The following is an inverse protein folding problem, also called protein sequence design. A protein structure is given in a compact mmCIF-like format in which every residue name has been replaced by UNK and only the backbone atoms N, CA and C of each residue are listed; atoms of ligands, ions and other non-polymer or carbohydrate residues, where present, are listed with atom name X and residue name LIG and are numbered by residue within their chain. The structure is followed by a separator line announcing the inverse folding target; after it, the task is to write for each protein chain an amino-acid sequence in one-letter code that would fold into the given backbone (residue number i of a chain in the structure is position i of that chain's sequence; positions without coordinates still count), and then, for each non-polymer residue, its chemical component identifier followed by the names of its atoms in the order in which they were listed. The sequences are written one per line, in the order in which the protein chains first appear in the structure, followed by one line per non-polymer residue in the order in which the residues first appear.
data_IF_312116884903
#
_entry.id   IF_312116884903
#
_cell.length_a   1.000
_cell.length_b   1.000
_cell.length_c   1.000
_cell.angle_alpha   90.00
_cell.angle_beta   90.00
_cell.angle_gamma   90.00
#
_symmetry.space_group_name_H-M   'P 1'
#
loop_
_entity.id
_entity.type
_entity.pdbx_description
1 polymer ?
#
# COMPACT_ATOMS: atom_id res chain seq x y z
N UNK A 1 -29.78 11.05 -10.10
CA UNK A 1 -29.90 10.11 -9.48
C UNK A 1 -28.68 8.85 -9.20
N UNK A 2 -27.94 8.87 -8.00
CA UNK A 2 -27.21 8.23 -7.52
C UNK A 2 -27.39 6.19 -8.11
N UNK A 3 -26.30 5.71 -8.59
CA UNK A 3 -26.96 4.51 -8.79
C UNK A 3 -25.31 3.53 -8.78
N UNK A 4 -25.52 2.72 -7.83
CA UNK A 4 -23.97 1.56 -7.59
C UNK A 4 -23.98 0.47 -8.52
N UNK A 5 -23.14 -0.36 -8.94
CA UNK A 5 -22.52 -1.07 -9.15
C UNK A 5 -21.45 -1.52 -9.00
N UNK A 6 -21.57 -3.07 -8.76
CA UNK A 6 -20.85 -3.69 -8.26
C UNK A 6 -20.08 -4.66 -9.28
N UNK A 7 -18.57 -4.95 -9.52
CA UNK A 7 -18.27 -5.99 -10.45
C UNK A 7 -17.14 -6.51 -10.12
N UNK A 8 -16.67 -7.40 -10.40
CA UNK A 8 -15.33 -8.50 -9.99
C UNK A 8 -14.41 -7.83 -11.61
N UNK A 9 -14.03 -8.83 -12.11
CA UNK A 9 -12.59 -8.97 -13.64
C UNK A 9 -13.75 -7.66 -14.81
N UNK A 10 -14.81 -7.40 -14.73
CA UNK A 10 -15.45 -6.99 -16.32
C UNK A 10 -14.38 -5.92 -16.86
N UNK A 11 -13.58 -6.26 -18.01
CA UNK A 11 -12.74 -5.42 -17.99
C UNK A 11 -12.86 -3.88 -18.61
N UNK A 12 -14.31 -3.81 -18.76
CA UNK A 12 -15.01 -2.15 -19.47
C UNK A 12 -14.80 -1.51 -18.36
N UNK A 13 -15.37 -2.15 -17.55
CA UNK A 13 -15.50 -1.44 -16.23
C UNK A 13 -14.57 -1.19 -14.45
N UNK A 14 -13.88 -2.31 -15.00
CA UNK A 14 -11.92 -2.10 -14.32
C UNK A 14 -11.36 -0.86 -15.00
N UNK A 15 -11.84 -0.63 -16.59
CA UNK A 15 -11.22 0.99 -17.30
C UNK A 15 -11.47 1.84 -16.68
N UNK A 16 -12.92 1.91 -16.20
CA UNK A 16 -13.65 3.03 -15.71
C UNK A 16 -13.15 3.48 -14.45
N UNK A 17 -13.25 2.19 -14.01
CA UNK A 17 -13.01 2.09 -12.34
C UNK A 17 -11.16 2.87 -12.03
N UNK A 18 -10.23 2.47 -12.97
CA UNK A 18 -8.88 3.09 -12.91
C UNK A 18 -8.59 4.68 -12.90
N UNK A 19 -9.47 4.87 -15.08
CA UNK A 19 -9.72 5.86 -15.11
C UNK A 19 -9.92 7.05 -14.07
N UNK A 20 -11.03 6.61 -13.21
CA UNK A 20 -11.65 7.53 -12.76
C UNK A 20 -10.83 8.50 -11.59
N UNK A 21 -9.54 7.87 -11.54
CA UNK A 21 -8.57 8.96 -10.22
C UNK A 21 -7.83 9.72 -11.57
N UNK A 22 -7.82 9.37 -12.48
CA UNK A 22 -6.83 10.30 -13.60
C UNK A 22 -7.83 11.47 -14.00
N UNK A 23 -9.30 11.08 -13.87
CA UNK A 23 -10.04 12.74 -14.18
C UNK A 23 -10.31 13.44 -12.85
N UNK A 24 -10.18 12.96 -11.73
CA UNK A 24 -10.19 13.70 -10.46
C UNK A 24 -8.80 14.21 -10.23
N UNK A 25 -7.78 13.83 -10.58
CA UNK A 25 -6.50 14.09 -10.03
C UNK A 25 -5.95 15.56 -11.71
N UNK A 26 -7.00 15.48 -12.94
CA UNK A 26 -5.97 16.19 -14.41
C UNK A 26 -5.47 17.53 -14.05
N UNK A 27 -6.48 17.82 -12.62
CA UNK A 27 -5.47 19.72 -12.67
C UNK A 27 -4.32 19.78 -11.64
N UNK A 28 -4.22 18.10 -10.79
CA UNK A 28 -3.40 18.64 -9.43
C UNK A 28 -1.88 18.22 -10.18
N UNK A 29 -1.00 19.33 -9.84
CA UNK A 29 0.57 19.46 -10.22
C UNK A 29 0.84 18.16 -9.74
N UNK A 30 0.96 18.11 -8.57
CA UNK A 30 1.62 16.93 -7.55
C UNK A 30 1.46 15.37 -7.75
N UNK A 31 0.19 15.13 -8.16
CA UNK A 31 -0.33 13.65 -8.08
C UNK A 31 0.84 13.02 -9.40
N UNK A 32 0.76 11.96 -8.90
CA UNK A 32 1.89 10.96 -9.65
C UNK A 32 0.74 9.82 -9.98
N UNK A 33 0.62 9.56 -11.70
CA UNK A 33 -0.13 8.67 -11.98
C UNK A 33 0.23 7.47 -11.61
N UNK A 34 -0.64 6.56 -11.54
CA UNK A 34 -0.06 5.04 -11.45
C UNK A 34 -0.08 4.36 -12.95
N UNK A 35 0.89 3.32 -12.92
CA UNK A 35 0.98 2.20 -14.32
C UNK A 35 -0.46 1.75 -14.72
N UNK A 36 -1.59 2.12 -15.50
CA UNK A 36 -2.27 1.94 -15.46
C UNK A 36 -2.84 0.54 -16.01
N UNK A 37 -2.12 0.15 -16.70
CA UNK A 37 -1.60 -1.50 -17.26
C UNK A 37 -1.85 -2.43 -15.94
N UNK A 38 -0.66 -1.86 -15.10
CA UNK A 38 -0.33 -2.75 -14.05
C UNK A 38 -1.62 -2.59 -12.61
N UNK A 39 -2.33 -1.48 -12.83
CA UNK A 39 -3.63 -1.96 -11.68
C UNK A 39 -4.47 -2.36 -12.42
N UNK A 40 -4.95 -2.67 -13.73
CA UNK A 40 -5.35 -3.02 -14.00
C UNK A 40 -5.23 -4.67 -13.52
N UNK A 41 -4.11 -5.19 -14.81
CA UNK A 41 -3.58 -6.60 -13.69
C UNK A 41 -3.76 -6.68 -12.65
N UNK A 42 -3.27 -5.92 -11.39
CA UNK A 42 -3.26 -6.14 -10.10
C UNK A 42 -4.80 -6.51 -9.69
N UNK A 43 -5.40 -5.66 -10.39
CA UNK A 43 -6.76 -5.63 -9.80
C UNK A 43 -7.39 -6.88 -10.77
N UNK A 44 -7.06 -7.46 -11.86
CA UNK A 44 -7.39 -8.85 -12.36
C UNK A 44 -6.69 -9.98 -11.32
N UNK A 45 -6.07 -9.55 -10.24
CA UNK A 45 -5.40 -10.85 -9.55
C UNK A 45 -4.23 -11.20 -9.86
N UNK A 46 -3.31 -10.32 -11.05
CA UNK A 46 -2.07 -11.01 -11.37
C UNK A 46 -1.27 -10.63 -10.27
N UNK A 47 -0.49 -11.56 -9.29
CA UNK A 47 0.51 -10.96 -8.07
C UNK A 47 0.15 -10.37 -6.97
N UNK A 48 -1.98 -10.78 -6.72
CA UNK A 48 -1.91 -9.70 -5.42
C UNK A 48 -2.49 -10.86 -4.25
N UNK A 49 -1.36 -11.25 -3.18
CA UNK A 49 -2.16 -12.10 -2.08
C UNK A 49 -3.06 -11.77 -2.06
N UNK A 50 -3.97 -10.89 -1.65
CA UNK A 50 -5.14 -10.64 -0.75
C UNK A 50 -6.43 -11.17 -1.81
N UNK A 51 -6.15 -10.94 -3.04
CA UNK A 51 -6.71 -11.62 -3.95
C UNK A 51 -7.15 -13.36 -4.08
N UNK A 52 -6.19 -13.63 -3.83
CA UNK A 52 -5.96 -15.06 -3.48
C UNK A 52 -6.12 -15.62 -2.03
N UNK A 53 -6.62 -15.04 -0.77
CA UNK A 53 -6.76 -15.03 0.22
C UNK A 53 -8.04 -14.99 0.54
N UNK A 54 -8.75 -13.94 -0.27
CA UNK A 54 -10.00 -13.84 -0.30
C UNK A 54 -11.24 -12.79 -1.12
N UNK A 55 -12.05 -13.27 -0.46
CA UNK A 55 -12.97 -12.26 -1.88
C UNK A 55 -13.26 -11.50 -1.81
N UNK A 56 -13.22 -10.03 -3.04
CA UNK A 56 -12.78 -9.01 -3.63
C UNK A 56 -14.51 -8.56 -4.30
N UNK A 57 -14.60 -7.17 -4.30
CA UNK A 57 -15.26 -6.58 -5.36
C UNK A 57 -15.38 -5.61 -5.30
N UNK A 58 -15.26 -4.63 -6.66
CA UNK A 58 -14.79 -3.78 -6.72
C UNK A 58 -16.32 -2.39 -7.29
N UNK A 59 -16.75 -1.86 -7.01
CA UNK A 59 -17.96 -0.60 -7.00
C UNK A 59 -17.37 0.57 -7.68
N UNK A 60 -18.77 0.78 -8.42
CA UNK A 60 -18.68 2.09 -9.02
C UNK A 60 -19.95 3.12 -8.29
N UNK A 61 -19.71 4.27 -8.46
CA UNK A 61 -20.75 5.12 -8.26
C UNK A 61 -20.96 6.16 -9.72
N UNK A 62 -22.50 6.22 -10.41
CA UNK A 62 -22.57 6.79 -11.07
C UNK A 62 -23.89 7.66 -11.07
N UNK A 63 -23.76 9.34 -11.47
CA UNK A 63 -24.57 10.24 -11.44
C UNK A 63 -24.71 10.22 -12.86
N UNK A 64 -26.32 9.73 -13.38
CA UNK A 64 -26.51 9.57 -14.75
C UNK A 64 -25.64 8.84 -15.13
N UNK A 65 -24.74 9.19 -16.08
CA UNK A 65 -23.78 8.52 -17.14
C UNK A 65 -22.36 8.43 -16.53
N UNK A 66 -21.53 9.45 -16.03
CA UNK A 66 -20.36 10.01 -14.66
C UNK A 66 -20.26 9.08 -14.08
N UNK A 67 -19.36 8.19 -13.92
CA UNK A 67 -18.51 7.58 -12.62
C UNK A 67 -18.13 9.32 -11.38
N UNK A 68 -18.41 8.84 -10.86
CA UNK A 68 -18.00 10.52 -9.46
C UNK A 68 -17.55 9.54 -8.52
N UNK A 69 -17.85 8.10 -8.41
CA UNK A 69 -17.18 7.58 -6.79
C UNK A 69 -16.58 5.72 -7.51
N UNK A 70 -15.75 5.64 -6.58
CA UNK A 70 -14.84 3.88 -6.60
C UNK A 70 -14.61 3.43 -5.37
N UNK A 71 -14.50 2.03 -4.93
CA UNK A 71 -13.84 1.56 -3.68
C UNK A 71 -13.39 0.15 -4.40
N UNK A 72 -12.20 -0.48 -3.79
CA UNK A 72 -12.65 -1.95 -4.16
C UNK A 72 -12.45 -2.31 -2.43
N UNK A 73 -13.52 -3.23 -2.32
CA UNK A 73 -13.57 -3.65 -0.94
C UNK A 73 -12.94 -5.52 -0.89
N UNK A 74 -12.69 -6.36 0.14
CA UNK A 74 -12.16 -7.49 0.26
C UNK A 74 -12.05 -8.10 1.59
N UNK A 75 -11.61 -9.33 1.62
CA UNK A 75 -11.34 -9.64 3.10
C UNK A 75 -10.14 -10.19 2.84
N UNK A 76 -9.36 -9.99 4.05
CA UNK A 76 -7.83 -11.23 4.61
C UNK A 76 -8.39 -12.41 5.17
N UNK A 77 -8.52 -13.32 4.72
CA UNK A 77 -9.22 -14.37 5.62
C UNK A 77 -7.71 -14.71 6.07
N UNK A 78 -6.42 -14.61 5.82
CA UNK A 78 -5.53 -15.13 7.12
C UNK A 78 -5.32 -14.42 7.81
N UNK A 79 -5.57 -13.16 7.92
CA UNK A 79 -5.35 -12.17 8.79
C UNK A 79 -6.89 -12.21 10.08
N UNK A 80 -8.35 -12.68 9.38
CA UNK A 80 -8.61 -12.60 10.52
C UNK A 80 -9.26 -14.09 11.10
N UNK A 81 -8.35 -14.90 10.18
CA UNK A 81 -8.02 -16.35 10.88
C UNK A 81 -6.77 -16.21 11.76
N UNK A 82 -5.74 -15.42 12.20
CA UNK A 82 -4.61 -15.36 12.57
C UNK A 82 -4.79 -14.30 13.59
N UNK A 83 -5.99 -13.27 13.80
CA UNK A 83 -6.33 -12.60 14.93
C UNK A 83 -7.40 -12.90 15.43
N UNK A 84 -8.26 -13.82 14.45
CA UNK A 84 -10.00 -14.31 15.56
C UNK A 84 -11.09 -13.10 15.35
N UNK A 85 -11.10 -12.55 14.30
CA UNK A 85 -11.80 -11.26 13.96
C UNK A 85 -12.58 -11.54 12.90
N UNK A 86 -13.51 -10.85 12.89
CA UNK A 86 -14.58 -10.93 10.88
C UNK A 86 -14.30 -9.04 10.47
N UNK A 87 -13.42 -9.33 9.86
CA UNK A 87 -12.46 -7.77 9.43
C UNK A 87 -12.70 -7.87 7.87
N UNK A 88 -13.54 -6.65 7.22
CA UNK A 88 -13.51 -6.75 5.86
C UNK A 88 -12.33 -4.96 5.39
N UNK A 89 -11.98 -5.33 4.81
CA UNK A 89 -11.26 -4.24 3.92
C UNK A 89 -11.91 -3.29 2.94
N UNK A 90 -11.69 -1.87 2.82
CA UNK A 90 -11.70 -0.81 1.64
C UNK A 90 -9.94 -0.47 1.56
N UNK A 91 -10.24 -0.66 -0.21
CA UNK A 91 -8.71 0.41 -0.81
C UNK A 91 -9.50 0.61 -1.92
N UNK A 92 -8.38 1.80 -2.51
CA UNK A 92 -8.71 2.54 -3.50
C UNK A 92 -9.84 3.19 -3.69
N UNK A 93 -10.30 3.98 -2.27
CA UNK A 93 -11.39 5.11 -2.75
C UNK A 93 -11.11 6.32 -3.22
N UNK A 94 -12.47 7.02 -3.98
CA UNK A 94 -12.01 7.85 -4.94
C UNK A 94 -13.49 8.05 -4.97
N UNK A 95 -13.68 9.43 -4.76
CA UNK A 95 -15.33 9.95 -4.53
C UNK A 95 -14.99 11.56 -5.20
N UNK A 96 -16.40 11.94 -5.37
CA UNK A 96 -16.24 13.65 -5.50
C UNK A 96 -16.44 14.22 -4.50
N UNK A 97 -16.19 15.47 -4.32
CA UNK A 97 -16.97 16.32 -2.81
C UNK A 97 -18.29 16.10 -2.68
N UNK A 98 -19.10 14.91 -2.43
CA UNK A 98 -20.31 14.49 -2.55
C UNK A 98 -21.01 13.89 -1.47
N UNK A 99 -21.20 13.56 -0.31
CA UNK A 99 -21.55 13.53 0.73
C UNK A 99 -22.44 12.23 0.40
N UNK A 100 -22.99 12.15 -0.40
CA UNK A 100 -24.52 11.58 -1.22
C UNK A 100 -23.99 10.48 -2.43
N UNK A 101 -22.74 10.85 -2.84
CA UNK A 101 -21.95 9.60 -3.32
C UNK A 101 -21.08 8.58 -2.81
N UNK A 102 -20.69 9.58 -1.60
CA UNK A 102 -20.15 8.82 -1.26
C UNK A 102 -20.73 8.07 -0.20
N UNK A 103 -22.13 8.20 0.56
CA UNK A 103 -22.79 7.47 0.95
C UNK A 103 -23.37 5.99 0.32
N UNK A 104 -23.72 6.32 -1.02
CA UNK A 104 -23.82 5.30 -1.58
C UNK A 104 -23.04 4.19 -2.36
N UNK A 105 -22.03 4.91 -2.25
CA UNK A 105 -20.34 3.78 -2.25
C UNK A 105 -20.53 2.81 -1.23
N UNK A 106 -20.47 3.53 -0.13
CA UNK A 106 -19.86 2.72 0.67
C UNK A 106 -20.90 1.89 1.51
N UNK A 107 -22.40 2.22 1.63
CA UNK A 107 -23.59 1.38 1.95
C UNK A 107 -23.17 0.37 1.25
N UNK A 108 -22.99 0.36 -0.07
CA UNK A 108 -22.87 -1.00 -1.00
C UNK A 108 -22.01 -1.51 -0.76
N UNK A 109 -20.37 -1.32 -0.23
CA UNK A 109 -19.26 -2.07 -0.37
C UNK A 109 -19.74 -2.84 1.19
N UNK A 110 -20.55 -2.08 2.34
CA UNK A 110 -20.55 -2.38 3.31
C UNK A 110 -21.37 -3.36 3.64
N UNK A 111 -22.82 -2.98 2.53
CA UNK A 111 -23.58 -4.57 3.05
C UNK A 111 -22.99 -5.62 2.39
N UNK A 112 -22.16 -5.53 0.76
CA UNK A 112 -21.55 -7.00 0.27
C UNK A 112 -20.58 -7.34 1.54
N UNK A 113 -19.67 -6.28 2.26
CA UNK A 113 -19.00 -7.12 3.31
C UNK A 113 -20.19 -7.61 4.42
N UNK A 114 -20.69 -7.05 4.47
CA UNK A 114 -21.83 -7.69 5.57
C UNK A 114 -22.59 -8.66 5.37
N UNK A 115 -22.99 -8.86 3.89
CA UNK A 115 -23.46 -9.88 3.67
C UNK A 115 -22.56 -11.47 3.60
N UNK A 116 -21.17 -11.05 3.37
CA UNK A 116 -20.37 -12.25 3.59
C UNK A 116 -19.98 -12.50 4.83
N UNK A 117 -20.54 -11.99 6.03
CA UNK A 117 -20.50 -11.91 7.22
C UNK A 117 -19.22 -11.43 7.90
N UNK A 118 -18.72 -10.25 7.31
CA UNK A 118 -17.79 -9.26 8.15
C UNK A 118 -18.91 -8.57 9.32
N UNK A 119 -18.04 -7.84 10.32
CA UNK A 119 -18.68 -7.17 11.41
C UNK A 119 -17.87 -5.64 12.06
N UNK A 120 -17.03 -5.94 10.70
CA UNK A 120 -15.74 -4.30 11.18
C UNK A 120 -15.58 -4.06 9.60
N UNK A 121 -15.06 -3.34 8.91
CA UNK A 121 -14.41 -2.78 8.06
C UNK A 121 -13.18 -1.81 8.25
N UNK A 122 -12.38 -1.99 8.13
CA UNK A 122 -11.03 -1.29 8.34
C UNK A 122 -10.70 -0.96 6.54
N UNK A 123 -9.69 0.93 7.00
CA UNK A 123 -9.22 1.34 5.29
C UNK A 123 -8.90 2.53 5.37
N UNK A 124 -8.41 3.21 4.20
CA UNK A 124 -7.84 2.50 3.00
C UNK A 124 -6.71 1.37 3.49
N UNK A 125 -6.36 0.52 2.93
CA UNK A 125 -5.32 -0.59 2.66
C UNK A 125 -4.80 -0.64 1.84
N UNK A 126 -3.48 -1.21 1.32
CA UNK A 126 -2.71 -1.28 -0.02
C UNK A 126 -4.02 -2.42 -0.51
N UNK A 127 -4.15 -2.12 -1.76
CA UNK A 127 -4.70 -2.98 -2.74
C UNK A 127 -4.20 -4.31 -2.54
N UNK A 128 -2.85 -4.55 -2.51
CA UNK A 128 -2.19 -5.60 -2.64
C UNK A 128 -1.61 -5.89 -1.23
N UNK A 129 -1.52 -5.98 0.00
CA UNK A 129 -1.02 -5.70 0.95
C UNK A 129 0.50 -5.20 1.39
N UNK A 130 0.80 -4.04 0.51
CA UNK A 130 1.63 -3.65 0.77
C UNK A 130 1.39 -2.26 1.12
N UNK A 131 2.29 -1.19 1.01
CA UNK A 131 2.37 0.08 1.51
C UNK A 131 1.66 1.03 1.01
N UNK A 132 1.90 0.74 -0.68
CA UNK A 132 0.97 2.04 -1.36
C UNK A 132 -0.01 2.40 -1.15
N UNK A 133 -0.53 3.09 -1.49
CA UNK A 133 -2.39 3.37 -1.33
C UNK A 133 -2.85 3.60 0.11
N UNK A 134 -1.93 3.10 1.14
CA UNK A 134 -2.39 3.20 2.45
C UNK A 134 -3.07 4.65 3.37
N UNK A 135 -3.83 4.72 3.84
CA UNK A 135 -4.59 5.54 4.57
C UNK A 135 -4.80 6.47 3.73
N UNK A 136 -5.16 8.01 4.35
CA UNK A 136 -5.64 9.22 3.82
C UNK A 136 -4.63 10.36 3.73
N UNK A 137 -4.32 10.78 3.23
CA UNK A 137 -3.44 12.13 3.41
C UNK A 137 -4.16 13.16 4.08
N UNK A 138 -3.73 13.36 5.38
CA UNK A 138 -4.44 14.40 6.26
C UNK A 138 -3.81 15.74 6.69
N UNK A 139 -2.15 15.93 6.19
CA UNK A 139 -1.31 16.82 6.24
C UNK A 139 -0.14 16.52 5.45
N UNK A 140 0.32 17.61 4.70
CA UNK A 140 1.25 17.61 4.12
C UNK A 140 1.43 18.08 2.43
N UNK A 141 2.20 18.65 1.25
CA UNK A 141 2.10 19.28 0.08
C UNK A 141 3.00 18.87 -0.40
N UNK A 142 3.21 18.95 -1.64
CA UNK A 142 3.62 18.35 -2.54
C UNK A 142 3.56 16.98 -2.86
N UNK A 143 4.58 16.75 -4.33
CA UNK A 143 4.83 15.83 -4.75
C UNK A 143 5.25 14.17 -3.82
N UNK A 144 4.15 13.29 -3.50
CA UNK A 144 4.56 11.81 -2.57
C UNK A 144 5.74 11.26 -2.79
N UNK A 145 6.52 10.81 -2.09
CA UNK A 145 7.19 9.76 -2.15
C UNK A 145 6.78 8.86 -2.58
N UNK A 146 7.40 7.92 -3.32
CA UNK A 146 7.41 6.47 -3.52
C UNK A 146 6.56 5.62 -2.44
N UNK A 147 5.18 4.97 -2.63
CA UNK A 147 4.82 3.97 -1.26
C UNK A 147 3.47 5.01 -0.26
N UNK A 148 4.21 7.09 -0.30
CA UNK A 148 3.19 7.46 0.34
C UNK A 148 1.76 7.53 -0.23
N UNK A 149 0.78 7.52 0.68
CA UNK A 149 -0.62 8.01 0.49
C UNK A 149 -0.62 9.64 -0.46
N UNK A 150 -1.45 9.64 -1.25
CA UNK A 150 -1.79 11.00 -1.80
C UNK A 150 -3.18 10.77 -2.39
N UNK A 151 -4.14 11.36 -1.38
CA UNK A 151 -5.69 11.79 -1.58
C UNK A 151 -6.21 13.28 -1.57
N UNK A 152 -7.28 13.13 -2.12
CA UNK A 152 -7.98 15.01 -1.89
C UNK A 152 -8.11 14.84 -0.52
N UNK A 153 -7.92 16.16 0.16
CA UNK A 153 -7.85 16.43 1.72
C UNK A 153 -9.68 16.91 1.95
N UNK A 154 -10.44 16.33 1.38
CA UNK A 154 -11.84 16.08 1.68
C UNK A 154 -12.76 14.66 1.93
N UNK A 155 -11.49 13.68 1.42
CA UNK A 155 -11.94 12.41 1.51
C UNK A 155 -11.78 11.99 3.33
N UNK A 156 -10.68 12.33 4.06
CA UNK A 156 -11.11 11.77 5.35
C UNK A 156 -12.94 12.60 6.17
N UNK A 157 -13.08 13.92 5.45
CA UNK A 157 -14.30 14.42 6.03
C UNK A 157 -15.52 13.39 5.77
N UNK A 158 -15.18 13.24 4.16
CA UNK A 158 -16.52 12.24 3.84
C UNK A 158 -16.60 10.61 4.68
N UNK A 159 -15.66 10.16 4.77
CA UNK A 159 -15.49 8.87 5.15
C UNK A 159 -15.99 8.64 6.58
N UNK A 160 -15.25 10.04 7.36
CA UNK A 160 -15.76 10.32 8.93
C UNK A 160 -17.61 10.68 9.43
N UNK A 161 -17.76 11.86 8.14
CA UNK A 161 -19.39 11.87 7.76
C UNK A 161 -19.93 11.04 7.58
N UNK A 162 -19.36 9.60 6.70
CA UNK A 162 -20.22 8.38 6.57
C UNK A 162 -20.62 7.48 8.33
N UNK A 163 -20.01 7.79 8.45
CA UNK A 163 -19.36 7.05 10.52
C UNK A 163 -18.37 6.16 10.56
N UNK A 164 -16.95 5.89 9.55
CA UNK A 164 -15.96 5.81 10.23
C UNK A 164 -15.45 6.32 11.34
N UNK A 165 -14.52 5.78 11.43
CA UNK A 165 -13.58 6.43 13.06
C UNK A 165 -12.50 6.23 12.87
N UNK A 166 -11.71 7.49 13.36
CA UNK A 166 -9.75 7.09 12.91
C UNK A 166 -9.05 6.20 13.77
N UNK A 167 -8.58 5.14 13.11
CA UNK A 167 -7.52 4.42 13.66
C UNK A 167 -6.48 5.08 14.34
N UNK A 168 -5.40 5.42 12.95
CA UNK A 168 -3.88 5.48 13.47
C UNK A 168 -3.67 6.82 12.52
N UNK A 169 -2.66 7.69 13.35
CA UNK A 169 -2.03 8.51 12.22
C UNK A 169 -0.31 7.74 12.02
N UNK A 170 -0.46 7.81 10.31
CA UNK A 170 1.02 7.42 10.23
C UNK A 170 2.06 8.53 9.67
N UNK A 171 3.10 9.42 9.88
CA UNK A 171 3.95 10.21 9.53
C UNK A 171 4.97 9.40 8.95
N UNK A 172 5.19 10.33 7.45
CA UNK A 172 6.57 10.49 6.93
C UNK A 172 7.34 11.61 6.92
N UNK A 173 8.51 11.01 7.26
CA UNK A 173 10.02 12.08 7.15
C UNK A 173 10.64 12.66 6.39
N UNK A 174 10.85 13.87 5.80
CA UNK A 174 11.85 13.75 4.99
C UNK A 174 12.84 14.44 5.87
N UNK A 175 14.80 13.81 5.59
CA UNK A 175 15.49 14.96 6.30
C UNK A 175 16.75 14.76 5.87
N UNK A 176 17.50 16.12 5.55
CA UNK A 176 18.84 15.99 4.76
C UNK A 176 19.69 16.14 5.93
N UNK A 177 20.28 15.33 6.47
CA UNK A 177 21.68 15.54 7.49
C UNK A 177 22.62 16.24 7.57
N UNK A 178 22.89 16.88 7.90
CA UNK A 178 24.34 18.35 8.00
C UNK A 178 25.48 17.02 8.11
N UNK A 179 26.79 17.07 7.39
CA UNK A 179 27.80 16.15 7.33
C UNK A 179 28.39 15.85 8.71
N UNK A 180 28.21 16.82 9.47
CA UNK A 180 28.73 16.39 10.91
C UNK A 180 27.82 15.42 11.84
N UNK A 181 26.21 15.38 11.41
CA UNK A 181 25.69 14.47 12.04
C UNK A 181 25.94 13.00 11.29
N UNK A 182 26.29 12.76 9.97
CA UNK A 182 26.28 11.81 9.44
C UNK A 182 27.91 11.43 9.55
N UNK A 183 29.14 12.10 10.12
CA UNK A 183 30.13 11.69 10.41
C UNK A 183 30.11 11.10 12.16
N UNK A 184 29.09 11.77 12.63
CA UNK A 184 29.26 11.61 14.35
C UNK A 184 28.23 9.88 14.48
N UNK A 185 27.28 9.98 13.45
CA UNK A 185 26.81 8.15 13.34
C UNK A 185 27.56 7.31 12.98
N UNK A 186 28.46 7.32 11.88
CA UNK A 186 29.38 6.77 11.51
C UNK A 186 30.18 6.18 12.70
N UNK A 187 30.96 7.20 13.47
CA UNK A 187 32.00 7.02 14.38
C UNK A 187 30.99 5.84 15.43
N UNK A 188 30.20 6.26 16.18
CA UNK A 188 28.81 5.71 16.84
C UNK A 188 28.45 4.62 16.57
N UNK A 189 28.43 4.24 14.74
CA UNK A 189 27.52 2.70 15.11
C UNK A 189 29.15 1.98 14.43
N UNK A 190 30.41 2.35 13.83
CA UNK A 190 31.19 1.29 14.04
C UNK A 190 32.07 0.96 15.78
N UNK A 191 31.21 2.05 16.59
CA UNK A 191 31.41 1.53 17.98
C UNK A 191 30.66 0.43 18.76
N UNK A 192 29.44 0.41 18.48
CA UNK A 192 28.49 -0.16 18.49
C UNK A 192 28.73 -1.55 17.83
N UNK A 193 29.27 -1.45 16.55
CA UNK A 193 29.56 -2.89 15.77
C UNK A 193 30.88 -3.58 16.89
N UNK A 194 31.43 -2.84 16.99
CA UNK A 194 32.65 -3.58 17.87
C UNK A 194 32.08 -4.00 19.31
N UNK A 195 31.43 -3.49 19.99
CA UNK A 195 30.87 -3.53 21.17
C UNK A 195 30.10 -4.42 21.53
N UNK A 196 29.25 -4.41 20.23
CA UNK A 196 28.00 -5.82 20.57
C UNK A 196 28.35 -6.50 19.43
N UNK A 197 29.53 -7.03 18.37
CA UNK A 197 29.52 -8.14 17.98
C UNK A 197 28.49 -8.44 16.82
N UNK A 198 27.94 -7.60 15.98
CA UNK A 198 27.07 -7.55 14.59
C UNK A 198 27.75 -6.92 13.63
N UNK A 199 27.34 -7.62 12.31
CA UNK A 199 27.85 -7.47 10.78
C UNK A 199 26.15 -6.82 10.54
N UNK A 200 26.68 -5.40 10.04
CA UNK A 200 25.65 -5.24 8.70
C UNK A 200 26.12 -5.27 7.26
N UNK A 201 25.38 -6.04 6.63
CA UNK A 201 25.78 -6.54 5.43
C UNK A 201 24.82 -6.30 4.52
N UNK A 202 24.89 -5.67 3.19
CA UNK A 202 24.37 -6.04 1.84
C UNK A 202 23.34 -6.69 1.86
N UNK A 203 21.65 -6.57 1.56
CA UNK A 203 21.58 -8.12 0.89
C UNK A 203 22.62 -8.88 -0.45
N UNK A 204 22.32 -9.96 -0.50
CA UNK A 204 22.91 -10.82 -1.33
C UNK A 204 21.92 -11.08 -2.61
N UNK A 205 21.60 -10.44 -3.41
CA UNK A 205 20.27 -10.81 -4.75
C UNK A 205 20.90 -12.30 -5.68
N UNK A 206 22.04 -12.75 -5.45
CA UNK A 206 22.23 -14.14 -5.94
C UNK A 206 21.61 -15.12 -4.71
N UNK A 207 21.65 -14.90 -3.33
CA UNK A 207 20.89 -15.97 -2.25
C UNK A 207 19.56 -15.32 -2.18
N UNK A 208 18.68 -14.95 -2.56
CA UNK A 208 17.82 -13.72 -2.50
C UNK A 208 16.49 -14.52 -1.32
N UNK A 209 16.48 -15.94 -1.69
CA UNK A 209 15.73 -16.87 -1.01
C UNK A 209 16.54 -16.96 0.51
N UNK A 210 17.22 -17.39 0.71
CA UNK A 210 17.76 -17.44 2.01
C UNK A 210 17.84 -16.09 2.93
N UNK A 211 18.21 -14.78 2.11
CA UNK A 211 17.95 -13.60 2.67
C UNK A 211 16.77 -13.19 3.07
N UNK A 212 15.63 -13.88 2.38
CA UNK A 212 14.27 -13.78 2.44
C UNK A 212 13.76 -14.24 3.97
N UNK A 213 14.62 -15.21 4.24
CA UNK A 213 14.43 -16.42 5.56
C UNK A 213 14.71 -15.30 6.01
N UNK A 214 15.86 -14.69 6.28
CA UNK A 214 16.27 -13.86 7.88
C UNK A 214 15.33 -12.23 7.69
N UNK A 215 14.79 -12.01 6.40
CA UNK A 215 13.98 -11.11 6.72
C UNK A 215 12.76 -11.29 7.22
N UNK A 216 12.07 -12.58 7.01
CA UNK A 216 10.93 -12.96 7.47
C UNK A 216 11.00 -13.49 9.34
N UNK A 217 11.97 -13.94 9.44
CA UNK A 217 12.41 -14.00 10.76
C UNK A 217 12.51 -12.71 12.02
N UNK A 218 12.57 -11.34 11.29
CA UNK A 218 12.74 -10.73 12.01
C UNK A 218 11.36 -9.91 11.82
N UNK A 219 10.59 -10.38 10.59
CA UNK A 219 9.55 -9.38 10.71
C UNK A 219 8.48 -10.26 11.65
N UNK A 220 8.60 -11.57 11.72
CA UNK A 220 7.95 -12.78 12.46
C UNK A 220 8.09 -11.96 14.61
N UNK A 221 9.31 -11.32 14.44
CA UNK A 221 9.52 -11.18 15.78
C UNK A 221 9.51 -9.72 16.37
N UNK A 222 9.15 -9.17 14.75
CA UNK A 222 9.32 -7.49 15.38
C UNK A 222 7.59 -6.96 15.52
N UNK A 223 6.94 -7.17 14.68
CA UNK A 223 5.25 -6.93 14.57
C UNK A 223 5.12 -7.19 15.73
N UNK A 224 4.56 -6.34 16.73
CA UNK A 224 4.22 -6.38 17.73
C UNK A 224 2.25 -7.00 17.99
N UNK A 225 2.47 -7.78 19.19
CA UNK A 225 0.91 -8.36 19.08
C UNK A 225 -0.25 -7.39 18.89
N UNK A 226 0.15 -6.32 19.00
CA UNK A 226 -1.11 -5.39 19.56
C UNK A 226 -1.40 -4.89 18.17
N UNK A 227 -0.73 -5.13 17.18
CA UNK A 227 -1.54 -4.53 15.71
C UNK A 227 -2.41 -5.89 15.56
N UNK A 228 -3.44 -5.39 14.94
CA UNK A 228 -4.52 -6.14 14.91
C UNK A 228 -4.91 -6.23 13.84
N UNK A 229 -4.49 -5.19 12.77
CA UNK A 229 -4.27 -4.59 11.18
C UNK A 229 -3.52 -5.46 10.55
N UNK A 230 -2.10 -5.55 10.95
CA UNK A 230 -1.02 -6.55 10.04
C UNK A 230 -1.09 -7.51 10.60
N UNK A 231 -0.68 -8.69 9.76
CA UNK A 231 -0.09 -9.80 9.95
C UNK A 231 1.50 -10.21 9.19
N UNK A 232 2.14 -10.46 9.80
CA UNK A 232 3.60 -10.95 9.21
C UNK A 232 3.55 -11.51 7.64
N UNK A 233 4.15 -11.23 6.40
CA UNK A 233 3.31 -12.17 5.40
C UNK A 233 4.57 -13.07 5.23
N UNK A 234 3.59 -14.19 4.37
CA UNK A 234 4.48 -15.51 3.90
C UNK A 234 5.98 -15.18 3.64
N UNK A 235 6.23 -16.60 4.19
CA UNK A 235 8.09 -16.40 3.09
C UNK A 235 7.70 -16.10 1.54
N UNK A 236 6.92 -17.03 1.01
CA UNK A 236 6.60 -16.51 -0.40
C UNK A 236 6.61 -15.68 -0.52
N UNK A 237 5.95 -14.80 -0.28
CA UNK A 237 5.49 -13.50 -0.15
C UNK A 237 6.87 -12.52 -0.33
N UNK A 238 7.60 -12.70 0.98
CA UNK A 238 8.77 -11.86 1.14
C UNK A 238 9.84 -12.51 0.01
N UNK A 239 9.73 -13.62 -0.34
CA UNK A 239 10.81 -14.04 -1.71
C UNK A 239 9.93 -13.24 -3.14
N UNK A 240 8.98 -13.07 -3.51
CA UNK A 240 7.94 -12.97 -4.34
C UNK A 240 8.65 -10.93 -4.39
N UNK A 241 8.62 -10.60 -2.91
CA UNK A 241 8.80 -9.14 -3.00
C UNK A 241 9.77 -8.71 -3.58
N UNK A 242 10.87 -9.52 -2.64
CA UNK A 242 12.63 -8.81 -3.12
C UNK A 242 12.76 -9.54 -4.72
N UNK A 243 12.14 -10.62 -5.34
CA UNK A 243 12.29 -10.47 -6.55
C UNK A 243 11.63 -9.75 -7.61
N UNK A 244 10.66 -9.18 -6.94
CA UNK A 244 9.89 -7.82 -7.68
C UNK A 244 10.88 -6.64 -7.57
N UNK A 245 11.63 -6.04 -6.35
CA UNK A 245 12.23 -5.21 -6.55
C UNK A 245 14.08 -5.38 -7.00
N UNK A 246 14.52 -6.31 -7.00
CA UNK A 246 15.44 -7.01 -7.55
C UNK A 246 15.65 -6.96 -9.45
N UNK A 247 14.40 -5.63 -9.44
CA UNK A 247 14.44 -5.75 -11.09
C UNK A 247 14.81 -4.69 -11.38
N UNK A 248 14.43 -3.98 -10.17
CA UNK A 248 14.35 -2.31 -10.17
C UNK A 248 15.85 -1.88 -9.57
N UNK A 249 16.48 -2.84 -8.82
CA UNK A 249 17.96 -2.32 -8.10
C UNK A 249 18.76 -3.52 -7.32
N UNK A 250 19.99 -3.38 -7.43
CA UNK A 250 21.05 -4.59 -7.27
C UNK A 250 20.86 -4.95 -5.82
N UNK A 251 20.28 -4.55 -4.91
CA UNK A 251 20.19 -4.96 -3.47
C UNK A 251 20.81 -3.43 -2.82
N UNK A 252 21.35 -2.71 -3.46
CA UNK A 252 22.43 -1.43 -3.03
C UNK A 252 21.82 -0.81 -1.84
N UNK A 253 20.14 -0.99 -1.57
CA UNK A 253 19.77 -0.12 -0.04
C UNK A 253 19.04 -0.79 0.76
N UNK A 254 19.59 -2.07 0.28
CA UNK A 254 18.98 -3.21 1.40
C UNK A 254 20.39 -3.77 2.08
N UNK A 255 19.96 -4.06 3.12
CA UNK A 255 21.08 -4.05 4.49
C UNK A 255 20.23 -5.16 5.32
N UNK A 256 20.85 -6.10 6.17
CA UNK A 256 20.61 -7.19 6.87
C UNK A 256 22.00 -6.97 8.24
N UNK A 257 21.40 -6.79 9.08
CA UNK A 257 22.15 -6.46 10.56
C UNK A 257 21.81 -8.46 10.89
N UNK A 258 23.45 -8.73 11.69
CA UNK A 258 23.61 -10.18 11.82
C UNK A 258 24.47 -9.90 13.11
N UNK A 259 23.90 -10.42 14.21
CA UNK A 259 24.74 -10.88 15.44
C UNK A 259 25.35 -12.21 15.76
N UNK A 260 26.40 -13.03 15.70
CA UNK A 260 26.37 -14.48 15.67
C UNK A 260 25.64 -15.77 14.81
N UNK A 261 25.74 -14.92 13.35
CA UNK A 261 24.77 -15.54 12.45
C UNK A 261 23.17 -15.19 12.24
N UNK A 262 22.55 -15.29 13.33
CA UNK A 262 21.27 -14.53 13.20
C UNK A 262 21.20 -13.15 12.94
N UNK A 263 19.88 -13.35 12.34
CA UNK A 263 19.17 -11.91 12.19
C UNK A 263 18.50 -10.98 12.88
N UNK A 264 18.94 -9.91 13.19
CA UNK A 264 18.46 -8.99 13.93
C UNK A 264 18.15 -7.51 13.83
N UNK A 265 17.99 -7.20 12.54
CA UNK A 265 17.23 -6.21 11.80
C UNK A 265 17.45 -6.05 10.46
N UNK A 266 16.62 -5.41 9.67
CA UNK A 266 17.24 -5.06 8.44
C UNK A 266 16.32 -3.60 8.27
N UNK A 267 17.03 -3.21 6.53
CA UNK A 267 16.64 -1.23 6.62
C UNK A 267 16.39 -2.40 4.56
N UNK A 268 15.40 -1.43 4.43
CA UNK A 268 15.09 -1.46 2.85
C UNK A 268 14.86 0.07 2.58
N UNK A 269 15.65 0.87 1.61
CA UNK A 269 15.69 1.60 1.31
C UNK A 269 15.12 1.81 -0.75
N UNK A 270 14.80 2.58 -0.95
CA UNK A 270 14.12 2.57 -2.60
C UNK A 270 14.85 4.06 -3.22
N UNK A 271 15.27 3.98 -4.27
CA UNK A 271 15.12 5.35 -5.04
C UNK A 271 13.56 5.82 -5.02
N UNK A 272 13.25 7.25 -5.57
CA UNK A 272 11.73 7.86 -5.59
C UNK A 272 11.64 7.63 -6.85
N UNK A 273 10.61 6.50 -7.25
CA UNK A 273 10.44 6.39 -8.74
C UNK A 273 9.22 7.28 -9.09
N UNK A 274 8.42 7.60 -8.23
CA UNK A 274 7.75 8.59 -8.64
C UNK A 274 7.97 10.34 -9.72
N UNK A 275 9.17 10.83 -9.53
CA UNK A 275 10.16 11.33 -10.11
C UNK A 275 9.78 10.86 -11.78
N UNK A 276 10.01 9.39 -11.75
CA UNK A 276 10.00 9.19 -13.14
C UNK A 276 8.28 8.85 -13.73
N UNK A 277 7.90 7.95 -12.88
CA UNK A 277 6.05 7.67 -13.15
C UNK A 277 4.94 8.80 -13.11
N UNK A 278 5.65 10.35 -12.78
CA UNK A 278 4.78 10.76 -13.09
C UNK A 278 5.18 11.35 -14.50
N UNK A 279 6.60 11.56 -15.13
CA UNK A 279 6.63 11.86 -16.72
C UNK A 279 6.00 10.97 -17.79
N UNK A 280 5.70 9.35 -17.30
CA UNK A 280 4.58 8.19 -17.73
C UNK A 280 3.32 8.51 -17.77
N UNK A 281 2.92 9.37 -16.94
CA UNK A 281 1.57 9.44 -17.18
C UNK A 281 0.50 8.27 -17.75
N UNK A 282 0.88 7.25 -16.47
CA UNK A 282 0.25 6.08 -16.64
C UNK A 282 0.33 5.29 -17.43
N UNK A 283 1.50 5.21 -18.42
CA UNK A 283 1.63 4.16 -19.79
C UNK A 283 3.06 4.17 -19.59
N UNK A 284 3.40 2.77 -19.79
CA UNK A 284 4.83 2.24 -19.95
C UNK A 284 5.51 2.52 -21.81
N UNK A 285 4.36 2.22 -22.59
CA UNK A 285 4.91 1.89 -23.37
C UNK A 285 3.54 2.57 -24.51
N UNK A 286 3.72 3.26 -25.55
CA UNK A 286 5.18 4.11 -26.28
C UNK A 286 5.53 4.67 -25.76
N UNK A 287 6.62 4.96 -24.86
CA UNK A 287 7.66 5.91 -24.02
C UNK A 287 6.65 7.35 -25.27
N UNK A 288 6.17 8.29 -24.28
CA UNK A 288 5.59 9.63 -25.02
C UNK A 288 6.58 10.20 -24.31
#
# INVERSE_FOLDING_TARGET
MYKAISFDKETKLLRKFVKLEFEMYKDDSDWVPPLIGDTISMLKGKNNPLFDNGPHMCFLVLKGEQVVARVLAGVDNELNKAKGIKQGYFSMFECSDDAQACKVLMDAACKWLNDIGMDSVIGPISPCNGDDRKGFLVWGQGMPVLLNAYTKDYYPRLILEYGFTKNENHRAYSMKPPQAAIERHIKVSEYARKKYGYSVDRLNVRKIVDESKDIKEILDHSVPDNWDYLNTPSLEAVIQEFKTLKQFYNGYYTFIARKKGKPIGFMVALPDYNQVLKRMNGRLLPIG
#
